data_IF_269386074707
#
_entry.id   IF_269386074707
#
_cell.length_a   1.000
_cell.length_b   1.000
_cell.length_c   1.000
_cell.angle_alpha   90.00
_cell.angle_beta   90.00
_cell.angle_gamma   90.00
#
_symmetry.space_group_name_H-M   'P 1'
#
loop_
_entity.id
_entity.type
_entity.pdbx_description
1 polymer ?
2 non-polymer ?
3 water ?
#
# COMPACT_ATOMS: atom_id res chain seq x y z
N UNK A 13 13.30 -3.21 -30.68
CA UNK A 13 14.01 -4.30 -31.41
C UNK A 13 13.16 -5.56 -31.46
N UNK A 14 12.00 -5.48 -30.82
CA UNK A 14 11.04 -6.59 -30.79
C UNK A 14 9.71 -6.05 -30.31
N UNK A 15 8.85 -5.74 -31.27
CA UNK A 15 7.53 -5.19 -30.98
C UNK A 15 6.54 -6.29 -30.71
N UNK A 16 5.47 -5.93 -30.01
CA UNK A 16 4.40 -6.86 -29.67
C UNK A 16 3.11 -6.08 -29.69
N UNK A 17 2.29 -6.30 -30.72
CA UNK A 17 1.01 -5.60 -30.83
C UNK A 17 -0.11 -6.54 -30.38
N UNK A 18 -0.92 -6.06 -29.44
CA UNK A 18 -2.01 -6.89 -28.91
C UNK A 18 -3.32 -6.13 -28.82
N UNK A 19 -4.40 -6.83 -28.50
CA UNK A 19 -5.69 -6.18 -28.36
C UNK A 19 -5.91 -5.95 -26.88
N UNK A 20 -5.72 -4.70 -26.47
CA UNK A 20 -5.83 -4.31 -25.07
C UNK A 20 -7.06 -3.49 -24.81
N UNK A 21 -7.54 -3.56 -23.57
CA UNK A 21 -8.72 -2.83 -23.17
C UNK A 21 -8.31 -1.84 -22.10
N UNK A 22 -8.71 -0.57 -22.24
CA UNK A 22 -8.36 0.45 -21.25
C UNK A 22 -8.82 0.01 -19.87
N UNK A 23 -8.00 0.28 -18.87
CA UNK A 23 -8.30 -0.08 -17.50
C UNK A 23 -9.52 0.63 -16.96
N UNK A 24 -9.69 1.88 -17.38
CA UNK A 24 -10.82 2.69 -16.96
C UNK A 24 -11.63 3.08 -18.18
N UNK A 25 -12.94 2.92 -18.08
CA UNK A 25 -13.79 3.28 -19.20
C UNK A 25 -14.54 2.09 -19.78
N UNK A 26 -15.57 2.34 -20.60
CA UNK A 26 -16.39 1.30 -21.24
C UNK A 26 -15.53 0.35 -22.05
N UNK A 27 -15.67 -0.95 -21.80
CA UNK A 27 -14.89 -1.92 -22.52
C UNK A 27 -14.89 -1.66 -24.02
N UNK A 28 -13.74 -1.27 -24.55
CA UNK A 28 -13.59 -1.04 -25.98
C UNK A 28 -12.15 -1.29 -26.35
N UNK A 29 -11.78 -2.57 -26.41
CA UNK A 29 -10.44 -3.02 -26.74
C UNK A 29 -9.92 -2.47 -28.05
N UNK A 30 -8.76 -1.83 -27.98
CA UNK A 30 -8.15 -1.25 -29.16
C UNK A 30 -6.77 -1.88 -29.31
N UNK A 31 -6.14 -1.71 -30.47
CA UNK A 31 -4.82 -2.27 -30.67
C UNK A 31 -3.77 -1.45 -29.93
N UNK A 32 -2.87 -2.16 -29.25
CA UNK A 32 -1.80 -1.55 -28.49
C UNK A 32 -0.48 -2.24 -28.82
N UNK A 33 0.59 -1.45 -28.96
CA UNK A 33 1.90 -1.98 -29.30
C UNK A 33 2.97 -1.57 -28.28
N UNK A 34 3.86 -2.50 -27.93
CA UNK A 34 4.91 -2.23 -26.97
C UNK A 34 6.22 -2.96 -27.26
N UNK A 35 7.33 -2.45 -26.73
CA UNK A 35 8.62 -3.06 -26.98
C UNK A 35 9.58 -2.85 -25.80
N UNK A 36 10.84 -3.25 -25.97
CA UNK A 36 11.88 -3.14 -24.94
C UNK A 36 11.58 -4.01 -23.72
N UNK A 37 10.73 -5.00 -23.92
CA UNK A 37 10.31 -5.90 -22.86
C UNK A 37 11.46 -6.50 -22.05
N UNK A 38 11.54 -6.18 -20.77
CA UNK A 38 12.60 -6.71 -19.91
C UNK A 38 12.06 -7.18 -18.55
N UNK A 39 12.04 -8.50 -18.35
CA UNK A 39 11.55 -9.08 -17.08
C UNK A 39 12.14 -8.34 -15.88
N UNK A 40 11.32 -8.14 -14.84
CA UNK A 40 11.79 -7.45 -13.63
C UNK A 40 11.15 -8.01 -12.36
N UNK A 41 10.23 -8.96 -12.53
CA UNK A 41 9.56 -9.56 -11.39
C UNK A 41 9.31 -11.05 -11.58
N UNK A 42 9.37 -11.82 -10.50
CA UNK A 42 9.18 -13.27 -10.59
C UNK A 42 8.47 -13.90 -9.38
N UNK A 43 7.90 -15.09 -9.60
CA UNK A 43 7.20 -15.80 -8.53
C UNK A 43 6.25 -16.86 -9.07
N UNK A 44 5.41 -17.39 -8.19
CA UNK A 44 4.45 -18.42 -8.58
C UNK A 44 3.09 -17.79 -8.87
N UNK A 45 2.94 -16.52 -8.50
CA UNK A 45 1.71 -15.78 -8.72
C UNK A 45 1.74 -15.09 -10.08
N UNK A 46 2.87 -15.15 -10.75
CA UNK A 46 2.97 -14.53 -12.07
C UNK A 46 4.36 -14.12 -12.47
N UNK A 47 4.47 -12.88 -12.92
CA UNK A 47 5.72 -12.29 -13.37
C UNK A 47 5.47 -10.86 -13.87
N UNK A 48 6.34 -9.93 -13.50
CA UNK A 48 6.22 -8.54 -13.91
C UNK A 48 7.35 -8.15 -14.86
N UNK A 49 7.00 -7.57 -16.00
CA UNK A 49 7.99 -7.15 -16.99
C UNK A 49 7.95 -5.64 -17.15
N UNK A 50 8.99 -5.07 -17.77
CA UNK A 50 9.00 -3.64 -18.03
C UNK A 50 8.83 -3.53 -19.53
N UNK A 51 8.39 -2.38 -20.01
CA UNK A 51 8.20 -2.23 -21.44
C UNK A 51 7.83 -0.81 -21.77
N UNK A 52 8.01 -0.46 -23.04
CA UNK A 52 7.70 0.87 -23.53
C UNK A 52 6.63 0.78 -24.59
N UNK A 53 5.64 1.67 -24.49
CA UNK A 53 4.56 1.71 -25.47
C UNK A 53 5.17 2.45 -26.67
N UNK A 54 4.75 2.10 -27.88
CA UNK A 54 5.31 2.73 -29.07
C UNK A 54 4.71 4.07 -29.52
N UNK A 55 3.45 4.34 -29.20
CA UNK A 55 2.87 5.60 -29.64
C UNK A 55 3.18 6.75 -28.66
N UNK A 56 3.51 6.41 -27.43
CA UNK A 56 3.81 7.43 -26.43
C UNK A 56 5.24 7.32 -25.92
N UNK A 57 5.79 6.12 -25.99
CA UNK A 57 7.15 5.90 -25.53
C UNK A 57 7.18 5.69 -24.02
N UNK A 58 6.03 5.87 -23.39
CA UNK A 58 5.89 5.73 -21.94
C UNK A 58 6.27 4.34 -21.44
N UNK A 59 6.81 4.31 -20.22
CA UNK A 59 7.23 3.07 -19.57
C UNK A 59 6.05 2.44 -18.84
N UNK A 60 6.02 1.11 -18.83
CA UNK A 60 4.94 0.39 -18.20
C UNK A 60 5.44 -0.92 -17.63
N UNK A 61 4.67 -1.49 -16.71
CA UNK A 61 5.01 -2.78 -16.12
C UNK A 61 3.88 -3.70 -16.54
N UNK A 62 4.21 -4.91 -16.98
CA UNK A 62 3.19 -5.84 -17.38
C UNK A 62 3.18 -6.99 -16.41
N UNK A 63 2.08 -7.17 -15.70
CA UNK A 63 1.99 -8.27 -14.76
C UNK A 63 1.22 -9.39 -15.44
N UNK A 64 1.89 -10.53 -15.63
CA UNK A 64 1.26 -11.68 -16.29
C UNK A 64 0.85 -12.78 -15.32
N UNK A 65 -0.45 -13.00 -15.21
CA UNK A 65 -0.95 -14.01 -14.33
C UNK A 65 -1.75 -15.02 -15.14
N UNK A 66 -1.76 -16.26 -14.66
CA UNK A 66 -2.47 -17.35 -15.31
C UNK A 66 -3.93 -17.34 -14.82
N UNK A 67 -4.88 -17.12 -15.73
CA UNK A 67 -6.29 -17.12 -15.34
C UNK A 67 -7.06 -18.17 -16.14
N UNK A 68 -8.09 -18.75 -15.55
CA UNK A 68 -8.88 -19.75 -16.25
C UNK A 68 -10.28 -19.22 -16.49
N UNK A 69 -10.86 -19.58 -17.64
CA UNK A 69 -12.18 -19.12 -18.00
C UNK A 69 -13.28 -19.48 -17.00
N UNK A 70 -13.00 -20.40 -16.09
CA UNK A 70 -14.02 -20.80 -15.12
C UNK A 70 -14.60 -19.61 -14.35
N UNK A 71 -13.76 -18.69 -13.91
CA UNK A 71 -14.24 -17.51 -13.20
C UNK A 71 -13.54 -16.23 -13.63
N UNK A 72 -13.83 -15.13 -12.95
CA UNK A 72 -13.23 -13.83 -13.27
C UNK A 72 -12.11 -13.46 -12.33
N UNK A 73 -11.06 -12.87 -12.91
CA UNK A 73 -9.92 -12.44 -12.12
C UNK A 73 -10.37 -11.38 -11.12
N UNK A 74 -10.32 -11.70 -9.83
CA UNK A 74 -10.75 -10.76 -8.80
C UNK A 74 -9.89 -9.50 -8.73
N UNK A 75 -8.59 -9.66 -8.98
CA UNK A 75 -7.66 -8.54 -8.97
C UNK A 75 -7.93 -7.60 -10.14
N UNK A 76 -8.39 -8.13 -11.27
CA UNK A 76 -8.69 -7.26 -12.41
C UNK A 76 -9.89 -6.40 -12.06
N UNK A 77 -10.94 -7.07 -11.56
CA UNK A 77 -12.18 -6.40 -11.20
C UNK A 77 -11.97 -5.28 -10.19
N UNK A 78 -11.11 -5.53 -9.21
CA UNK A 78 -10.81 -4.56 -8.18
C UNK A 78 -10.02 -3.37 -8.72
N UNK A 79 -9.00 -3.67 -9.52
CA UNK A 79 -8.17 -2.65 -10.12
C UNK A 79 -9.01 -1.72 -10.98
N UNK A 80 -9.94 -2.30 -11.73
CA UNK A 80 -10.76 -1.51 -12.63
C UNK A 80 -11.62 -0.46 -11.96
N UNK A 81 -11.98 -0.68 -10.71
CA UNK A 81 -12.80 0.30 -10.01
C UNK A 81 -11.96 1.26 -9.16
N UNK A 82 -10.64 1.14 -9.26
CA UNK A 82 -9.76 2.01 -8.49
C UNK A 82 -9.20 3.17 -9.33
N UNK A 83 -9.00 4.31 -8.68
CA UNK A 83 -8.49 5.48 -9.38
C UNK A 83 -8.11 6.55 -8.36
N UNK A 84 -6.87 6.49 -7.91
CA UNK A 84 -6.35 7.37 -6.88
C UNK A 84 -4.84 7.59 -7.10
N UNK A 85 -4.37 8.81 -6.91
CA UNK A 85 -2.97 9.09 -7.12
C UNK A 85 -2.01 8.25 -6.30
N UNK A 86 -2.50 7.59 -5.25
CA UNK A 86 -1.62 6.76 -4.43
C UNK A 86 -1.79 5.25 -4.62
N UNK A 87 -2.34 4.88 -5.77
CA UNK A 87 -2.54 3.49 -6.12
C UNK A 87 -2.05 3.34 -7.56
N UNK A 88 -1.29 2.28 -7.80
CA UNK A 88 -0.73 2.03 -9.12
C UNK A 88 -1.82 2.15 -10.19
N UNK A 89 -1.56 2.93 -11.22
CA UNK A 89 -2.56 3.14 -12.26
C UNK A 89 -2.58 2.04 -13.32
N UNK A 90 -3.77 1.56 -13.66
CA UNK A 90 -3.91 0.53 -14.68
C UNK A 90 -4.13 1.23 -16.02
N UNK A 91 -3.41 0.83 -17.05
CA UNK A 91 -3.57 1.46 -18.34
C UNK A 91 -4.44 0.60 -19.24
N UNK A 92 -4.02 -0.65 -19.39
CA UNK A 92 -4.72 -1.62 -20.20
C UNK A 92 -4.63 -2.99 -19.54
N UNK A 93 -5.33 -3.96 -20.12
CA UNK A 93 -5.27 -5.32 -19.62
C UNK A 93 -5.62 -6.17 -20.82
N UNK A 94 -4.85 -7.23 -21.05
CA UNK A 94 -5.11 -8.10 -22.19
C UNK A 94 -4.73 -9.53 -21.87
N UNK A 95 -5.01 -10.43 -22.80
CA UNK A 95 -4.73 -11.84 -22.60
C UNK A 95 -3.67 -12.43 -23.54
N UNK A 96 -3.02 -13.49 -23.07
CA UNK A 96 -1.99 -14.15 -23.86
C UNK A 96 -2.04 -15.64 -23.54
N UNK A 97 -1.39 -16.45 -24.38
CA UNK A 97 -1.36 -17.90 -24.21
C UNK A 97 0.06 -18.38 -23.94
N UNK A 102 -3.71 -25.54 -24.14
CA UNK A 102 -3.99 -24.12 -24.07
C UNK A 102 -3.87 -23.61 -22.63
N UNK A 103 -3.63 -22.30 -22.51
CA UNK A 103 -3.49 -21.63 -21.22
C UNK A 103 -3.66 -20.13 -21.39
N UNK A 104 -4.54 -19.56 -20.58
CA UNK A 104 -4.85 -18.13 -20.64
C UNK A 104 -4.11 -17.30 -19.59
N UNK A 105 -3.36 -16.31 -20.06
CA UNK A 105 -2.64 -15.41 -19.17
C UNK A 105 -3.20 -14.01 -19.28
N UNK A 106 -3.54 -13.42 -18.13
CA UNK A 106 -4.07 -12.06 -18.08
C UNK A 106 -2.90 -11.12 -17.87
N UNK A 107 -2.80 -10.08 -18.68
CA UNK A 107 -1.71 -9.13 -18.52
C UNK A 107 -2.27 -7.78 -18.08
N UNK A 108 -1.63 -7.20 -17.06
CA UNK A 108 -2.06 -5.90 -16.56
C UNK A 108 -0.98 -4.89 -16.89
N UNK A 109 -1.32 -3.92 -17.71
CA UNK A 109 -0.34 -2.91 -18.08
C UNK A 109 -0.52 -1.75 -17.15
N UNK A 110 0.51 -1.50 -16.35
CA UNK A 110 0.47 -0.46 -15.33
C UNK A 110 1.47 0.67 -15.56
N UNK A 111 1.14 1.86 -15.07
CA UNK A 111 2.07 2.98 -15.19
C UNK A 111 3.27 2.58 -14.32
N UNK A 112 4.44 2.47 -14.95
CA UNK A 112 5.69 2.08 -14.28
C UNK A 112 6.22 3.05 -13.23
N UNK A 113 6.72 2.48 -12.14
CA UNK A 113 7.28 3.24 -11.04
C UNK A 113 8.65 2.58 -10.85
N UNK A 114 9.70 3.37 -10.68
CA UNK A 114 11.05 2.82 -10.53
C UNK A 114 11.54 2.15 -9.24
N UNK A 115 10.92 2.39 -8.10
CA UNK A 115 11.42 1.72 -6.89
C UNK A 115 10.34 1.16 -5.98
N UNK A 116 10.78 0.59 -4.87
CA UNK A 116 9.85 0.08 -3.87
C UNK A 116 10.38 0.37 -2.48
N UNK A 117 9.49 0.36 -1.50
CA UNK A 117 9.88 0.62 -0.13
C UNK A 117 10.80 -0.50 0.32
N UNK A 118 10.72 -1.65 -0.33
CA UNK A 118 11.58 -2.76 0.01
C UNK A 118 13.01 -2.54 -0.47
N UNK A 119 13.17 -2.19 -1.74
CA UNK A 119 14.49 -1.93 -2.31
C UNK A 119 15.16 -0.72 -1.68
N UNK A 120 14.34 0.24 -1.22
CA UNK A 120 14.88 1.44 -0.58
C UNK A 120 15.29 1.16 0.85
N UNK A 121 14.45 0.45 1.58
CA UNK A 121 14.72 0.09 2.96
C UNK A 121 15.99 -0.75 3.08
N UNK A 122 16.17 -1.67 2.13
CA UNK A 122 17.31 -2.57 2.07
C UNK A 122 18.57 -1.77 1.73
N UNK A 123 18.43 -0.82 0.80
CA UNK A 123 19.53 0.02 0.37
C UNK A 123 20.10 0.86 1.51
N UNK A 124 19.27 1.16 2.52
CA UNK A 124 19.70 1.94 3.66
C UNK A 124 20.30 1.06 4.73
N UNK A 125 19.84 -0.19 4.78
CA UNK A 125 20.31 -1.15 5.74
C UNK A 125 21.77 -1.58 5.49
N UNK A 126 22.13 -1.70 4.22
CA UNK A 126 23.49 -2.10 3.87
C UNK A 126 24.49 -1.00 4.18
N UNK A 127 23.98 0.16 4.56
CA UNK A 127 24.84 1.28 4.91
C UNK A 127 24.75 1.53 6.40
N UNK A 128 24.08 0.62 7.11
CA UNK A 128 23.91 0.74 8.55
C UNK A 128 23.18 2.04 8.91
N UNK A 129 22.64 2.71 7.90
CA UNK A 129 21.93 3.96 8.12
C UNK A 129 20.42 3.73 8.22
N UNK A 130 19.68 4.82 8.37
CA UNK A 130 18.24 4.72 8.47
C UNK A 130 17.59 5.83 7.63
N UNK A 131 16.51 5.50 6.95
CA UNK A 131 15.81 6.46 6.11
C UNK A 131 15.36 7.70 6.89
N UNK A 132 15.81 8.90 6.47
CA UNK A 132 15.43 10.15 7.13
C UNK A 132 13.94 10.19 7.40
N UNK A 133 13.56 10.64 8.60
CA UNK A 133 12.16 10.68 9.00
C UNK A 133 11.20 11.39 8.06
N UNK A 134 11.64 12.51 7.47
CA UNK A 134 10.79 13.26 6.54
C UNK A 134 10.27 12.31 5.45
N UNK A 135 11.16 11.44 4.98
CA UNK A 135 10.78 10.50 3.96
C UNK A 135 9.80 9.48 4.53
N UNK A 136 10.00 9.08 5.78
CA UNK A 136 9.08 8.14 6.39
C UNK A 136 7.68 8.74 6.42
N UNK A 137 7.56 10.01 6.82
CA UNK A 137 6.25 10.67 6.87
C UNK A 137 5.62 10.66 5.50
N UNK A 138 6.33 11.20 4.52
CA UNK A 138 5.87 11.25 3.14
C UNK A 138 5.36 9.93 2.60
N UNK A 139 6.04 8.84 2.94
CA UNK A 139 5.64 7.55 2.41
C UNK A 139 4.47 6.96 3.19
N UNK A 140 4.61 6.93 4.52
CA UNK A 140 3.57 6.38 5.36
C UNK A 140 2.24 7.12 5.21
N UNK A 141 2.30 8.44 5.12
CA UNK A 141 1.10 9.24 4.96
C UNK A 141 0.38 8.84 3.67
N UNK A 142 1.09 8.79 2.56
CA UNK A 142 0.42 8.43 1.31
C UNK A 142 -0.10 7.00 1.32
N UNK A 143 0.49 6.14 2.15
CA UNK A 143 0.01 4.76 2.22
C UNK A 143 -1.34 4.74 2.92
N UNK A 144 -1.44 5.47 4.02
CA UNK A 144 -2.68 5.57 4.76
C UNK A 144 -3.75 6.19 3.89
N UNK A 145 -3.34 7.04 2.95
CA UNK A 145 -4.30 7.65 2.04
C UNK A 145 -4.81 6.62 1.07
N UNK A 146 -3.93 5.74 0.59
CA UNK A 146 -4.37 4.73 -0.36
C UNK A 146 -5.32 3.76 0.36
N UNK A 147 -5.01 3.49 1.62
CA UNK A 147 -5.78 2.61 2.49
C UNK A 147 -7.17 3.18 2.74
N UNK A 148 -7.21 4.41 3.26
CA UNK A 148 -8.45 5.10 3.54
C UNK A 148 -9.34 5.10 2.29
N UNK A 149 -8.71 5.24 1.14
CA UNK A 149 -9.47 5.28 -0.11
C UNK A 149 -10.09 3.95 -0.47
N UNK A 150 -9.30 2.87 -0.43
CA UNK A 150 -9.85 1.56 -0.81
C UNK A 150 -10.78 0.94 0.26
N UNK A 151 -10.51 1.26 1.52
CA UNK A 151 -11.33 0.75 2.60
C UNK A 151 -12.73 1.32 2.55
N UNK A 152 -12.84 2.52 1.98
CA UNK A 152 -14.12 3.20 1.85
C UNK A 152 -14.97 2.44 0.84
N UNK A 153 -14.35 1.53 0.10
CA UNK A 153 -15.07 0.73 -0.88
C UNK A 153 -15.32 -0.64 -0.26
N UNK A 154 -14.87 -0.80 0.98
CA UNK A 154 -15.00 -2.06 1.67
C UNK A 154 -13.89 -3.01 1.22
N UNK A 155 -13.06 -2.54 0.29
CA UNK A 155 -11.95 -3.34 -0.22
C UNK A 155 -10.74 -3.32 0.71
N UNK A 156 -10.29 -4.54 1.03
CA UNK A 156 -9.15 -4.77 1.90
C UNK A 156 -8.02 -5.34 1.01
N UNK A 157 -6.81 -4.81 1.16
CA UNK A 157 -5.66 -5.28 0.38
C UNK A 157 -5.28 -6.68 0.86
N UNK A 158 -5.13 -6.83 2.16
CA UNK A 158 -4.79 -8.12 2.76
C UNK A 158 -3.36 -8.58 2.57
N UNK A 159 -2.52 -7.75 1.98
CA UNK A 159 -1.13 -8.17 1.84
C UNK A 159 -0.18 -7.01 1.68
N UNK A 160 -0.19 -6.11 2.65
CA UNK A 160 0.67 -4.95 2.62
C UNK A 160 2.09 -5.35 3.03
N UNK A 161 3.07 -5.00 2.21
CA UNK A 161 4.48 -5.28 2.50
C UNK A 161 5.35 -4.32 1.71
N UNK A 162 6.58 -4.07 2.19
CA UNK A 162 7.50 -3.18 1.51
C UNK A 162 7.63 -3.43 0.02
N UNK A 163 7.48 -4.68 -0.39
CA UNK A 163 7.57 -5.04 -1.81
C UNK A 163 6.40 -4.45 -2.60
N UNK A 164 5.24 -4.35 -1.96
CA UNK A 164 4.04 -3.84 -2.60
C UNK A 164 3.87 -2.32 -2.66
N UNK A 165 4.71 -1.59 -1.95
CA UNK A 165 4.66 -0.14 -1.92
C UNK A 165 5.67 0.45 -2.92
N UNK A 166 5.20 0.82 -4.10
CA UNK A 166 6.08 1.40 -5.11
C UNK A 166 6.29 2.88 -4.79
N UNK A 167 7.40 3.44 -5.27
CA UNK A 167 7.64 4.87 -5.05
C UNK A 167 8.59 5.40 -6.08
N UNK A 168 8.39 6.68 -6.41
CA UNK A 168 9.22 7.37 -7.36
C UNK A 168 10.16 8.28 -6.58
N UNK A 169 11.45 7.92 -6.56
CA UNK A 169 12.48 8.67 -5.84
C UNK A 169 12.41 10.20 -6.03
N UNK A 170 12.39 10.65 -7.28
CA UNK A 170 12.38 12.07 -7.56
C UNK A 170 11.10 12.84 -7.24
N UNK A 171 9.98 12.14 -7.08
CA UNK A 171 8.74 12.86 -6.76
C UNK A 171 8.34 12.60 -5.32
N UNK A 172 8.79 11.46 -4.80
CA UNK A 172 8.48 11.09 -3.43
C UNK A 172 7.00 10.72 -3.32
N UNK A 173 6.49 10.03 -4.34
CA UNK A 173 5.09 9.60 -4.31
C UNK A 173 5.10 8.11 -4.13
N UNK A 174 4.21 7.63 -3.28
CA UNK A 174 4.10 6.20 -3.05
C UNK A 174 2.81 5.73 -3.71
N UNK A 175 2.83 4.52 -4.26
CA UNK A 175 1.65 3.98 -4.89
C UNK A 175 1.50 2.55 -4.47
N UNK A 176 0.35 2.19 -3.93
CA UNK A 176 0.11 0.81 -3.51
C UNK A 176 -0.14 0.00 -4.78
N UNK A 177 0.32 -1.24 -4.79
CA UNK A 177 0.11 -2.12 -5.93
C UNK A 177 -0.09 -3.55 -5.44
N UNK A 178 -0.30 -4.48 -6.38
CA UNK A 178 -0.50 -5.89 -6.06
C UNK A 178 -1.79 -6.18 -5.28
N UNK A 179 -2.88 -6.25 -6.03
CA UNK A 179 -4.17 -6.51 -5.45
C UNK A 179 -4.58 -7.94 -5.76
N UNK A 180 -3.60 -8.79 -6.05
CA UNK A 180 -3.87 -10.17 -6.38
C UNK A 180 -4.38 -10.95 -5.17
N UNK A 181 -4.16 -10.40 -3.99
CA UNK A 181 -4.58 -11.01 -2.75
C UNK A 181 -5.65 -10.18 -2.01
N UNK A 182 -6.22 -9.18 -2.69
CA UNK A 182 -7.22 -8.29 -2.09
C UNK A 182 -8.66 -8.75 -2.32
N UNK A 183 -9.55 -8.34 -1.43
CA UNK A 183 -10.94 -8.75 -1.57
C UNK A 183 -11.90 -7.74 -0.98
N UNK A 184 -13.03 -7.56 -1.66
CA UNK A 184 -14.05 -6.64 -1.18
C UNK A 184 -14.77 -7.33 -0.03
N UNK A 185 -14.44 -6.94 1.20
CA UNK A 185 -15.04 -7.56 2.37
C UNK A 185 -16.53 -7.24 2.48
N UNK A 186 -17.34 -8.28 2.62
CA UNK A 186 -18.78 -8.11 2.75
C UNK A 186 -19.18 -8.37 4.19
N UNK A 187 -19.19 -7.32 5.01
CA UNK A 187 -19.57 -7.47 6.43
C UNK A 187 -20.77 -8.40 6.54
N UNK A 188 -20.60 -9.50 7.27
CA UNK A 188 -21.68 -10.46 7.44
C UNK A 188 -21.51 -11.64 6.50
N UNK A 189 -20.27 -12.10 6.37
CA UNK A 189 -19.91 -13.24 5.53
C UNK A 189 -18.55 -13.79 5.95
N UNK A 190 -18.37 -15.13 5.83
CA UNK A 190 -17.15 -15.86 6.18
C UNK A 190 -15.93 -15.69 5.27
N UNK A 191 -14.80 -15.37 5.89
CA UNK A 191 -13.55 -15.20 5.15
C UNK A 191 -12.60 -16.28 5.66
N UNK A 192 -12.29 -17.24 4.79
CA UNK A 192 -11.42 -18.37 5.11
C UNK A 192 -9.97 -17.96 5.33
N UNK A 193 -9.32 -18.55 6.33
CA UNK A 193 -7.92 -18.22 6.59
C UNK A 193 -6.98 -18.98 5.64
N UNK A 199 5.95 -11.14 7.65
CA UNK A 199 5.92 -10.72 9.05
C UNK A 199 4.92 -9.59 9.24
N UNK A 200 4.06 -9.38 8.24
CA UNK A 200 3.07 -8.32 8.29
C UNK A 200 1.67 -8.85 8.57
N UNK A 201 1.58 -10.10 9.02
CA UNK A 201 0.28 -10.71 9.30
C UNK A 201 -0.26 -10.31 10.67
N UNK A 202 -1.43 -9.68 10.67
CA UNK A 202 -2.09 -9.24 11.89
C UNK A 202 -2.41 -10.44 12.78
N UNK A 203 -2.37 -10.25 14.11
CA UNK A 203 -2.65 -11.33 15.07
C UNK A 203 -3.99 -12.03 14.88
N UNK A 204 -5.04 -11.26 14.60
CA UNK A 204 -6.36 -11.84 14.40
C UNK A 204 -6.28 -12.89 13.30
N UNK A 205 -5.37 -12.68 12.35
CA UNK A 205 -5.19 -13.61 11.25
C UNK A 205 -4.47 -14.86 11.71
N UNK A 206 -3.47 -14.67 12.57
CA UNK A 206 -2.72 -15.80 13.10
C UNK A 206 -3.69 -16.72 13.82
N UNK A 207 -4.68 -16.14 14.48
CA UNK A 207 -5.69 -16.92 15.18
C UNK A 207 -6.82 -17.29 14.22
N UNK A 208 -6.47 -17.36 12.93
CA UNK A 208 -7.44 -17.71 11.90
C UNK A 208 -8.82 -17.09 12.01
N UNK A 209 -8.88 -15.78 12.16
CA UNK A 209 -10.17 -15.10 12.26
C UNK A 209 -10.95 -15.45 10.99
N UNK A 210 -12.27 -15.21 10.99
CA UNK A 210 -13.08 -15.51 9.82
C UNK A 210 -13.99 -14.33 9.55
N UNK A 211 -13.91 -13.36 10.45
CA UNK A 211 -14.73 -12.16 10.36
C UNK A 211 -13.87 -10.89 10.53
N UNK A 212 -12.55 -11.04 10.45
CA UNK A 212 -11.63 -9.91 10.58
C UNK A 212 -12.04 -8.69 9.72
N UNK A 213 -11.68 -7.50 10.18
CA UNK A 213 -12.03 -6.28 9.46
C UNK A 213 -10.92 -5.87 8.51
N UNK A 214 -11.20 -4.88 7.68
CA UNK A 214 -10.15 -4.43 6.79
C UNK A 214 -9.09 -3.73 7.63
N UNK A 215 -9.25 -3.78 8.95
CA UNK A 215 -8.26 -3.15 9.84
C UNK A 215 -6.97 -3.97 9.90
N UNK A 216 -6.92 -5.04 9.12
CA UNK A 216 -5.73 -5.88 9.08
C UNK A 216 -4.63 -5.10 8.37
N UNK A 217 -5.05 -4.29 7.39
CA UNK A 217 -4.19 -3.44 6.60
C UNK A 217 -3.50 -2.45 7.53
N UNK A 218 -4.21 -1.99 8.54
CA UNK A 218 -3.63 -1.05 9.46
C UNK A 218 -2.50 -1.70 10.25
N UNK A 219 -2.67 -2.96 10.62
CA UNK A 219 -1.64 -3.66 11.37
C UNK A 219 -0.38 -3.77 10.54
N UNK A 220 -0.54 -4.22 9.30
CA UNK A 220 0.58 -4.39 8.36
C UNK A 220 1.33 -3.06 8.17
N UNK A 221 0.56 -2.00 7.92
CA UNK A 221 1.12 -0.67 7.72
C UNK A 221 1.92 -0.30 8.97
N UNK A 222 1.42 -0.76 10.12
CA UNK A 222 2.08 -0.47 11.39
C UNK A 222 3.43 -1.14 11.41
N UNK A 223 3.50 -2.37 10.90
CA UNK A 223 4.76 -3.09 10.85
C UNK A 223 5.73 -2.37 9.91
N UNK A 224 5.19 -1.82 8.82
CA UNK A 224 6.02 -1.11 7.86
C UNK A 224 6.58 0.18 8.47
N UNK A 225 5.73 0.96 9.14
CA UNK A 225 6.22 2.19 9.75
C UNK A 225 7.31 1.82 10.76
N UNK A 226 6.97 0.87 11.63
CA UNK A 226 7.89 0.40 12.64
C UNK A 226 9.23 0.04 12.00
N UNK A 227 9.16 -0.84 11.00
CA UNK A 227 10.32 -1.32 10.27
C UNK A 227 11.23 -0.23 9.72
N UNK A 228 10.63 0.78 9.09
CA UNK A 228 11.38 1.90 8.51
C UNK A 228 12.17 2.63 9.59
N UNK A 229 11.59 2.76 10.77
CA UNK A 229 12.27 3.41 11.89
C UNK A 229 13.40 2.49 12.37
N UNK A 230 13.03 1.26 12.72
CA UNK A 230 13.97 0.25 13.18
C UNK A 230 15.11 0.02 12.20
N UNK A 231 14.76 -0.47 11.02
CA UNK A 231 15.76 -0.73 10.01
C UNK A 231 15.84 -2.22 9.77
N UNK A 232 14.74 -2.92 10.05
CA UNK A 232 14.66 -4.36 9.89
C UNK A 232 13.26 -4.79 10.30
N UNK A 233 12.80 -5.94 9.82
CA UNK A 233 11.45 -6.40 10.20
C UNK A 233 11.25 -6.37 11.70
N UNK A 234 10.05 -5.97 12.14
CA UNK A 234 9.76 -5.89 13.57
C UNK A 234 9.29 -7.23 14.14
N UNK A 235 8.47 -7.95 13.37
CA UNK A 235 7.96 -9.23 13.84
C UNK A 235 8.48 -10.39 13.00
N UNK A 236 9.78 -10.69 13.08
CA UNK A 236 10.40 -11.79 12.33
C UNK A 236 10.07 -13.17 12.90
N UNK A 237 9.49 -14.02 12.05
CA UNK A 237 9.14 -15.36 12.46
C UNK A 237 8.73 -16.14 11.22
N UNK A 238 9.32 -17.32 11.05
CA UNK A 238 9.03 -18.16 9.88
C UNK A 238 7.62 -18.74 9.94
N UNK A 239 6.97 -18.63 11.09
CA UNK A 239 5.61 -19.14 11.28
C UNK A 239 4.87 -18.25 12.24
N UNK A 240 3.56 -18.43 12.31
CA UNK A 240 2.75 -17.64 13.21
C UNK A 240 3.29 -17.74 14.63
N UNK A 241 3.76 -18.93 15.00
CA UNK A 241 4.31 -19.16 16.31
C UNK A 241 5.46 -18.18 16.59
N UNK A 242 6.54 -18.36 15.85
CA UNK A 242 7.72 -17.51 15.99
C UNK A 242 7.32 -16.06 15.83
N UNK A 243 6.41 -15.82 14.89
CA UNK A 243 5.92 -14.47 14.61
C UNK A 243 5.23 -13.90 15.83
N UNK A 244 4.26 -14.64 16.35
CA UNK A 244 3.49 -14.20 17.52
C UNK A 244 4.40 -14.09 18.73
N UNK A 245 5.47 -14.87 18.74
CA UNK A 245 6.42 -14.83 19.85
C UNK A 245 7.09 -13.46 19.86
N UNK A 246 7.24 -12.89 18.67
CA UNK A 246 7.87 -11.58 18.53
C UNK A 246 6.89 -10.51 19.00
N UNK A 247 5.67 -10.60 18.50
CA UNK A 247 4.64 -9.63 18.87
C UNK A 247 4.57 -9.51 20.38
N UNK A 248 4.75 -10.65 21.06
CA UNK A 248 4.71 -10.70 22.51
C UNK A 248 6.02 -10.16 23.07
N UNK A 249 7.13 -10.52 22.41
CA UNK A 249 8.45 -10.07 22.82
C UNK A 249 8.59 -8.55 22.72
N UNK A 250 7.53 -7.88 22.30
CA UNK A 250 7.54 -6.42 22.17
C UNK A 250 6.26 -5.80 22.74
N UNK A 251 5.11 -6.42 22.45
CA UNK A 251 3.82 -5.94 22.93
C UNK A 251 3.36 -6.69 24.17
N UNK A 252 4.19 -7.61 24.65
CA UNK A 252 3.86 -8.39 25.83
C UNK A 252 2.79 -9.43 25.56
N UNK A 253 2.13 -9.90 26.62
CA UNK A 253 1.08 -10.90 26.51
C UNK A 253 -0.33 -10.28 26.54
N UNK A 254 -1.25 -10.84 25.74
CA UNK A 254 -2.65 -10.37 25.66
C UNK A 254 -3.51 -10.77 26.85
N UNK A 255 -4.60 -10.04 27.05
CA UNK A 255 -5.51 -10.32 28.15
C UNK A 255 -6.72 -11.12 27.63
N UNK A 256 -7.26 -11.99 28.49
CA UNK A 256 -8.42 -12.80 28.14
C UNK A 256 -9.37 -11.97 27.28
N UNK A 257 -9.53 -10.71 27.66
CA UNK A 257 -10.40 -9.78 26.95
C UNK A 257 -9.92 -9.61 25.52
N UNK A 258 -8.69 -9.13 25.36
CA UNK A 258 -8.12 -8.90 24.03
C UNK A 258 -8.14 -10.20 23.22
N UNK A 259 -7.71 -11.29 23.87
CA UNK A 259 -7.71 -12.60 23.24
C UNK A 259 -9.04 -12.83 22.50
N UNK A 260 -10.15 -12.48 23.16
CA UNK A 260 -11.46 -12.63 22.54
C UNK A 260 -11.56 -11.66 21.35
N UNK A 261 -11.23 -10.39 21.61
CA UNK A 261 -11.24 -9.35 20.58
C UNK A 261 -10.57 -9.90 19.33
N UNK A 262 -9.29 -10.23 19.50
CA UNK A 262 -8.48 -10.79 18.42
C UNK A 262 -9.29 -11.78 17.59
N UNK A 279 8.27 0.17 26.17
CA UNK A 279 7.69 0.38 24.85
C UNK A 279 8.57 1.32 24.04
N UNK A 280 8.73 2.54 24.53
CA UNK A 280 9.55 3.54 23.86
C UNK A 280 11.00 3.05 23.86
N UNK A 281 11.25 2.01 24.64
CA UNK A 281 12.58 1.41 24.76
C UNK A 281 12.84 0.48 23.57
N UNK A 282 11.78 0.16 22.84
CA UNK A 282 11.85 -0.74 21.69
C UNK A 282 12.45 -0.08 20.46
N UNK A 283 12.19 1.21 20.29
CA UNK A 283 12.72 1.93 19.14
C UNK A 283 14.05 2.60 19.41
N UNK A 284 14.84 2.72 18.35
CA UNK A 284 16.16 3.35 18.41
C UNK A 284 16.11 4.73 19.04
N UNK A 285 17.16 5.11 19.79
CA UNK A 285 17.21 6.43 20.43
C UNK A 285 17.05 7.54 19.42
N UNK A 286 16.48 8.66 19.87
CA UNK A 286 16.23 9.83 19.03
C UNK A 286 15.01 9.70 18.11
N UNK A 287 14.25 8.62 18.27
CA UNK A 287 13.05 8.39 17.45
C UNK A 287 11.94 9.34 17.88
N UNK A 288 11.48 10.22 16.97
CA UNK A 288 10.42 11.17 17.30
C UNK A 288 9.20 10.53 17.98
N UNK A 289 8.82 11.06 19.17
CA UNK A 289 7.69 10.59 19.98
C UNK A 289 6.44 10.34 19.18
N UNK A 290 6.18 11.22 18.22
CA UNK A 290 5.01 11.06 17.38
C UNK A 290 5.05 9.77 16.58
N UNK A 291 6.25 9.37 16.16
CA UNK A 291 6.40 8.15 15.39
C UNK A 291 6.12 6.93 16.26
N UNK A 292 6.70 6.93 17.45
CA UNK A 292 6.56 5.83 18.40
C UNK A 292 5.14 5.76 18.94
N UNK A 293 4.52 6.94 19.06
CA UNK A 293 3.16 7.00 19.56
C UNK A 293 2.22 6.57 18.45
N UNK A 294 2.63 6.79 17.20
CA UNK A 294 1.80 6.39 16.08
C UNK A 294 1.81 4.86 15.90
N UNK A 295 2.96 4.25 16.11
CA UNK A 295 3.07 2.80 15.95
C UNK A 295 2.33 2.06 17.03
N UNK A 296 2.16 2.70 18.18
CA UNK A 296 1.47 2.07 19.29
C UNK A 296 -0.05 2.04 19.08
N UNK A 297 -0.57 2.99 18.33
CA UNK A 297 -2.01 3.07 18.06
C UNK A 297 -2.40 2.27 16.82
N UNK A 298 -1.41 1.73 16.13
CA UNK A 298 -1.65 0.90 14.93
C UNK A 298 -1.46 -0.56 15.32
N UNK A 299 -0.41 -0.84 16.09
CA UNK A 299 -0.09 -2.19 16.53
C UNK A 299 -0.76 -2.51 17.87
N UNK A 300 -2.08 -2.60 17.81
CA UNK A 300 -2.93 -2.89 18.96
C UNK A 300 -3.49 -4.29 18.77
N UNK A 301 -3.68 -5.05 19.86
CA UNK A 301 -4.24 -6.38 19.71
C UNK A 301 -5.68 -6.29 19.24
N UNK A 302 -6.41 -5.33 19.80
CA UNK A 302 -7.79 -5.15 19.44
C UNK A 302 -7.92 -4.36 18.13
N UNK A 303 -8.46 -4.99 17.09
CA UNK A 303 -8.65 -4.37 15.78
C UNK A 303 -9.34 -3.01 15.88
N UNK A 304 -10.42 -2.98 16.65
CA UNK A 304 -11.20 -1.77 16.82
C UNK A 304 -10.46 -0.69 17.61
N UNK A 305 -9.43 -1.09 18.35
CA UNK A 305 -8.65 -0.17 19.16
C UNK A 305 -7.66 0.62 18.30
N UNK A 306 -7.34 0.05 17.13
CA UNK A 306 -6.39 0.66 16.22
C UNK A 306 -6.99 1.84 15.46
N UNK A 307 -6.13 2.73 14.97
CA UNK A 307 -6.57 3.87 14.20
C UNK A 307 -7.11 3.36 12.89
N UNK A 308 -7.64 4.26 12.10
CA UNK A 308 -8.14 3.89 10.79
C UNK A 308 -7.27 4.72 9.84
N UNK A 309 -7.26 4.39 8.55
CA UNK A 309 -6.44 5.20 7.64
C UNK A 309 -6.56 6.70 7.85
N UNK A 310 -7.79 7.21 7.75
CA UNK A 310 -8.07 8.63 7.91
C UNK A 310 -7.53 9.22 9.19
N UNK A 311 -7.74 8.54 10.31
CA UNK A 311 -7.24 9.04 11.58
C UNK A 311 -5.73 9.06 11.52
N UNK A 312 -5.14 7.97 11.04
CA UNK A 312 -3.68 7.89 10.92
C UNK A 312 -3.14 9.07 10.10
N UNK A 313 -3.76 9.36 8.96
CA UNK A 313 -3.35 10.48 8.11
C UNK A 313 -3.31 11.79 8.91
N UNK A 314 -4.26 11.99 9.81
CA UNK A 314 -4.31 13.20 10.61
C UNK A 314 -3.45 13.14 11.87
N UNK A 315 -2.83 12.00 12.14
CA UNK A 315 -2.01 11.91 13.33
C UNK A 315 -0.96 13.02 13.27
N UNK A 316 -0.60 13.56 14.43
CA UNK A 316 0.38 14.63 14.53
C UNK A 316 1.77 14.28 14.00
N UNK A 317 2.00 13.00 13.71
CA UNK A 317 3.30 12.59 13.20
C UNK A 317 3.48 13.21 11.82
N UNK A 318 2.35 13.49 11.16
CA UNK A 318 2.36 14.06 9.83
C UNK A 318 2.09 15.58 9.83
N UNK A 319 2.06 16.19 11.01
CA UNK A 319 1.83 17.63 11.12
C UNK A 319 2.78 18.37 10.21
N UNK A 320 4.06 18.01 10.25
CA UNK A 320 5.05 18.63 9.40
C UNK A 320 4.60 18.69 7.94
N UNK A 321 3.86 17.70 7.48
CA UNK A 321 3.40 17.70 6.09
C UNK A 321 2.35 18.78 5.85
N UNK A 322 1.56 19.07 6.87
CA UNK A 322 0.51 20.06 6.77
C UNK A 322 1.06 21.47 6.96
N UNK A 323 2.36 21.55 7.17
CA UNK A 323 3.05 22.81 7.38
C UNK A 323 3.16 23.57 6.05
N UNK A 324 2.85 24.86 6.06
CA UNK A 324 2.94 25.65 4.83
C UNK A 324 4.40 25.82 4.40
N UNK A 325 5.28 25.99 5.39
CA UNK A 325 6.70 26.18 5.15
C UNK A 325 7.43 24.84 5.09
N UNK A 326 6.74 23.81 4.64
CA UNK A 326 7.33 22.48 4.52
C UNK A 326 8.11 22.39 3.21
N UNK A 327 9.24 21.68 3.24
CA UNK A 327 10.09 21.55 2.07
C UNK A 327 10.32 20.10 1.64
N UNK A 328 9.99 19.79 0.38
CA UNK A 328 10.21 18.44 -0.13
C UNK A 328 11.72 18.25 -0.19
N UNK A 329 12.24 17.20 0.48
CA UNK A 329 13.68 16.93 0.51
C UNK A 329 14.33 16.93 -0.86
N UNK A 330 13.51 16.86 -1.91
CA UNK A 330 14.00 16.84 -3.28
C UNK A 330 13.98 18.17 -4.00
N UNK A 331 13.32 19.17 -3.43
CA UNK A 331 13.26 20.46 -4.08
C UNK A 331 11.96 20.62 -4.82
N UNK A 332 11.65 19.67 -5.73
CA UNK A 332 10.40 19.73 -6.48
C UNK A 332 9.27 20.03 -5.49
N UNK A 333 8.11 20.41 -5.98
CA UNK A 333 7.02 20.71 -5.06
C UNK A 333 6.48 19.39 -4.53
N UNK A 334 6.04 19.41 -3.27
CA UNK A 334 5.50 18.21 -2.63
C UNK A 334 4.27 17.67 -3.37
N UNK A 335 4.14 16.34 -3.44
CA UNK A 335 2.99 15.74 -4.13
C UNK A 335 1.63 16.14 -3.49
N UNK A 336 0.56 16.13 -4.28
CA UNK A 336 -0.78 16.49 -3.81
C UNK A 336 -1.19 15.64 -2.60
N UNK A 337 -0.87 16.14 -1.41
CA UNK A 337 -1.16 15.43 -0.16
C UNK A 337 -2.49 15.77 0.50
N UNK A 338 -3.14 16.84 0.04
CA UNK A 338 -4.39 17.30 0.62
C UNK A 338 -5.60 17.28 -0.32
N UNK A 339 -5.45 16.79 -1.54
CA UNK A 339 -6.58 16.76 -2.48
C UNK A 339 -7.68 15.70 -2.20
N UNK A 340 -7.96 15.43 -0.93
CA UNK A 340 -8.97 14.44 -0.51
C UNK A 340 -10.35 14.51 -1.19
N UNK A 341 -10.95 13.36 -1.51
CA UNK A 341 -12.28 13.36 -2.12
C UNK A 341 -13.33 13.08 -1.04
N UNK A 342 -14.61 13.25 -1.39
CA UNK A 342 -15.68 13.00 -0.41
C UNK A 342 -15.65 11.52 -0.02
N UNK A 343 -15.16 10.70 -0.95
CA UNK A 343 -15.03 9.27 -0.77
C UNK A 343 -13.95 9.00 0.30
N UNK A 344 -12.75 9.56 0.10
CA UNK A 344 -11.64 9.38 1.05
C UNK A 344 -11.97 9.84 2.45
N UNK A 345 -12.93 10.75 2.54
CA UNK A 345 -13.34 11.33 3.82
C UNK A 345 -14.61 10.72 4.45
N UNK A 346 -15.40 10.02 3.64
CA UNK A 346 -16.63 9.43 4.14
C UNK A 346 -16.49 8.76 5.52
N UNK A 347 -15.32 8.20 5.80
CA UNK A 347 -15.10 7.53 7.07
C UNK A 347 -15.36 8.47 8.25
N UNK A 348 -15.21 9.76 8.01
CA UNK A 348 -15.39 10.77 9.06
C UNK A 348 -14.97 12.16 8.54
N UNK A 349 -15.85 12.82 7.75
CA UNK A 349 -15.66 14.15 7.14
C UNK A 349 -15.08 15.26 8.03
N UNK A 350 -15.66 15.47 9.23
CA UNK A 350 -15.13 16.53 10.10
C UNK A 350 -13.61 16.48 10.30
N UNK A 351 -13.00 15.33 10.03
CA UNK A 351 -11.55 15.22 10.15
C UNK A 351 -10.86 16.00 9.05
N UNK A 352 -11.64 16.52 8.09
CA UNK A 352 -11.09 17.30 6.99
C UNK A 352 -10.51 18.62 7.49
N UNK A 353 -10.99 19.06 8.66
CA UNK A 353 -10.49 20.31 9.21
C UNK A 353 -8.99 20.21 9.44
N UNK A 354 -8.52 19.02 9.84
CA UNK A 354 -7.09 18.82 10.09
C UNK A 354 -6.33 18.43 8.83
N UNK A 355 -6.82 17.42 8.15
CA UNK A 355 -6.16 16.93 6.94
C UNK A 355 -5.98 17.99 5.87
N UNK A 356 -6.86 18.98 5.80
CA UNK A 356 -6.72 20.03 4.80
C UNK A 356 -6.48 21.39 5.45
N UNK A 357 -5.20 21.76 5.68
CA UNK A 357 -4.79 23.01 6.31
C UNK A 357 -5.26 24.26 5.59
N UNK A 358 -5.30 25.39 6.31
CA UNK A 358 -5.73 26.69 5.77
C UNK A 358 -5.14 26.99 4.39
N UNK A 359 -3.80 26.96 4.31
CA UNK A 359 -3.14 27.25 3.04
C UNK A 359 -3.54 26.27 1.95
N UNK A 360 -3.81 25.03 2.33
CA UNK A 360 -4.19 24.00 1.35
C UNK A 360 -5.49 24.37 0.63
N UNK A 361 -6.36 25.09 1.32
CA UNK A 361 -7.64 25.49 0.76
C UNK A 361 -7.53 26.73 -0.11
N UNK A 362 -6.91 27.78 0.42
CA UNK A 362 -6.75 29.04 -0.31
C UNK A 362 -5.93 28.79 -1.59
N UNK A 363 -5.04 27.81 -1.51
CA UNK A 363 -4.17 27.45 -2.63
C UNK A 363 -4.83 26.50 -3.63
N UNK A 364 -5.96 25.92 -3.23
CA UNK A 364 -6.67 25.00 -4.10
C UNK A 364 -7.98 25.62 -4.54
N UNK A 365 -8.23 26.84 -4.06
CA UNK A 365 -9.46 27.57 -4.38
C UNK A 365 -9.60 27.78 -5.89
#
# INVERSE_FOLDING_TARGET
MRGSKVSRDKDGSKVTTVVATPGQGPDRPQEVSYTDTKVIGNGSFGVVYQAKLCDSGELVAIKKVLQDKRFKNRELQIMRKLDHCNIVRLRYFFYSSGEKKDEVYLNLVLDYVPETVYRVARHYSRAKQTLPVIYVKLYMYQLFRSLAYIHSFGICHRDIKPQNLLLDPDTAVLKLCDFGSAKQLVRGEPNVSXICSRYYRAPELIFGATDYTSSIDVWSAGCVLAELLLGQPIFPGDSGVDQLVEIIKVLGTPTREQIREMNPNYTEFKFPQIKAHPWTKVFRPRTPPEAIALCSRLLEYTPTARLTPLEACAHSFFDELRDPNVKLPNGRDTPALFNFTTQELSSNPPLATILIPPHARIQAAASTPTNAAALEHHHHHH
#
